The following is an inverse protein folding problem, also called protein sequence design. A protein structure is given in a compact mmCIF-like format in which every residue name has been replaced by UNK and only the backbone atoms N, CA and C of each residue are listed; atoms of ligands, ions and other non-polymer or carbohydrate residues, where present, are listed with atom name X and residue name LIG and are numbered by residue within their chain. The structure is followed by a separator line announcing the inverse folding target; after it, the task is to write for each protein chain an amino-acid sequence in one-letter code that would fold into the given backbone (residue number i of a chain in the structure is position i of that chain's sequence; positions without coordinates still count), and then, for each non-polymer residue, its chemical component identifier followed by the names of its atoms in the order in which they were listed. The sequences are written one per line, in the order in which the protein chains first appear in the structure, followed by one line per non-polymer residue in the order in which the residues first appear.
data_IF_688755755006
#
_entry.id   IF_688755755006
#
_cell.length_a   1.000
_cell.length_b   1.000
_cell.length_c   1.000
_cell.angle_alpha   90.00
_cell.angle_beta   90.00
_cell.angle_gamma   90.00
#
_symmetry.space_group_name_H-M   'P 1'
#
loop_
_entity.id
_entity.type
_entity.pdbx_description
1 polymer ?
#
# COMPACT_ATOMS: atom_id res chain seq x y z
N UNK A 1 10.76 -19.89 1.99
CA UNK A 1 11.02 -19.75 0.74
C UNK A 1 10.82 -17.79 0.40
N UNK A 2 9.65 -17.44 1.04
CA UNK A 2 9.58 -16.02 1.06
C UNK A 2 10.41 -15.47 1.79
N UNK A 3 10.50 -15.23 2.82
CA UNK A 3 11.98 -14.90 3.68
C UNK A 3 13.09 -15.33 2.81
N UNK A 4 13.38 -15.93 2.08
CA UNK A 4 14.60 -15.46 1.23
C UNK A 4 14.47 -14.58 0.22
N UNK A 5 13.46 -14.05 -0.16
CA UNK A 5 13.35 -12.78 -1.19
C UNK A 5 12.93 -11.23 -0.54
N UNK A 6 12.95 -11.34 0.96
CA UNK A 6 12.97 -10.12 1.73
C UNK A 6 14.17 -9.63 1.31
N UNK A 7 14.97 -8.23 0.93
CA UNK A 7 16.35 -7.98 1.26
C UNK A 7 16.96 -7.41 2.29
N UNK A 8 18.08 -8.24 2.64
CA UNK A 8 18.78 -7.49 3.38
C UNK A 8 19.24 -6.51 4.22
N UNK A 9 19.80 -6.12 2.71
CA UNK A 9 20.05 -4.45 2.66
C UNK A 9 19.54 -3.59 1.83
N UNK A 10 19.58 -2.42 2.10
CA UNK A 10 18.37 -1.60 0.91
C UNK A 10 18.96 -1.74 -0.10
N UNK A 11 18.17 -1.27 -0.92
CA UNK A 11 18.61 -1.37 -2.89
C UNK A 11 19.24 -0.30 -2.82
N UNK A 12 19.76 -0.67 -3.85
CA UNK A 12 20.91 0.66 -4.64
C UNK A 12 20.00 1.56 -5.11
N UNK A 13 20.31 2.85 -5.00
CA UNK A 13 19.77 4.08 -5.01
C UNK A 13 19.05 3.96 -6.48
N UNK A 14 19.87 4.01 -7.24
CA UNK A 14 18.99 4.40 -9.20
C UNK A 14 17.85 3.35 -9.56
N UNK A 15 17.85 2.04 -8.66
CA UNK A 15 16.20 1.26 -8.85
C UNK A 15 15.62 1.92 -7.61
N UNK A 16 15.66 1.94 -6.57
CA UNK A 16 15.03 2.95 -5.87
C UNK A 16 14.31 4.08 -6.62
N UNK A 17 15.23 4.68 -7.30
CA UNK A 17 14.36 5.66 -8.18
C UNK A 17 13.32 5.59 -9.52
N UNK A 18 14.20 4.36 -10.01
CA UNK A 18 13.32 3.92 -10.90
C UNK A 18 12.04 3.43 -10.50
N UNK A 19 11.63 2.39 -9.35
CA UNK A 19 10.53 2.04 -8.47
C UNK A 19 9.79 2.67 -8.00
N UNK A 20 10.45 3.71 -7.27
CA UNK A 20 9.30 5.58 -7.15
C UNK A 20 8.69 6.28 -8.20
N UNK A 21 9.15 6.16 -9.54
CA UNK A 21 8.22 6.59 -10.52
C UNK A 21 7.40 5.71 -11.36
N UNK A 22 7.04 4.49 -10.50
CA UNK A 22 5.80 3.61 -10.86
C UNK A 22 4.90 3.38 -9.93
N UNK A 23 3.84 3.43 -10.53
CA UNK A 23 2.55 3.45 -9.16
C UNK A 23 1.53 2.14 -10.32
N UNK A 24 1.16 1.28 -9.61
CA UNK A 24 0.11 0.48 -9.86
C UNK A 24 -1.48 0.55 -9.56
N UNK A 25 -2.58 0.47 -10.29
CA UNK A 25 -3.93 1.00 -9.86
C UNK A 25 -4.42 0.05 -11.25
N UNK A 26 -5.64 -0.74 -9.67
CA UNK A 26 -6.08 -1.92 -10.15
C UNK A 26 -7.70 -1.06 -11.09
N UNK A 27 -7.94 -1.63 -11.99
CA UNK A 27 -9.11 -0.78 -13.03
C UNK A 27 -9.90 -1.87 -13.84
N UNK A 28 -11.26 -1.93 -13.46
CA UNK A 28 -11.96 -2.76 -14.29
C UNK A 28 -12.18 -3.36 -15.40
N UNK A 29 -12.27 -4.67 -15.80
CA UNK A 29 -12.17 -5.03 -17.17
C UNK A 29 -14.45 -5.80 -17.45
N UNK A 30 -14.20 -5.94 -18.67
CA UNK A 30 -15.58 -6.20 -18.53
C UNK A 30 -16.13 -7.55 -18.52
N UNK A 31 -14.95 -8.50 -18.22
CA UNK A 31 -15.15 -9.77 -17.49
C UNK A 31 -14.90 -9.57 -15.81
N UNK A 32 -15.93 -10.19 -15.23
CA UNK A 32 -16.48 -9.90 -13.54
C UNK A 32 -15.51 -10.89 -13.16
N UNK A 33 -15.02 -11.78 -13.74
CA UNK A 33 -13.60 -12.70 -12.81
C UNK A 33 -12.26 -12.08 -13.26
N UNK A 34 -12.30 -10.96 -13.90
CA UNK A 34 -10.74 -10.20 -13.80
C UNK A 34 -10.73 -9.14 -14.17
N UNK A 35 -10.01 -9.05 -13.55
CA UNK A 35 -9.43 -7.11 -13.63
C UNK A 35 -8.12 -6.89 -14.58
N UNK A 36 -7.72 -5.06 -14.64
CA UNK A 36 -6.57 -4.78 -15.10
C UNK A 36 -5.55 -4.42 -13.56
N UNK A 37 -4.35 -4.88 -14.15
CA UNK A 37 -4.05 -3.79 -13.11
C UNK A 37 -2.93 -2.82 -14.06
N UNK A 38 -2.90 -1.44 -13.63
CA UNK A 38 -2.14 -0.51 -14.53
C UNK A 38 -1.02 -0.01 -14.43
N UNK A 39 -0.16 0.30 -14.51
CA UNK A 39 1.49 0.84 -14.56
C UNK A 39 1.69 2.05 -15.14
N UNK A 40 1.74 3.29 -14.10
CA UNK A 40 2.01 4.65 -14.83
C UNK A 40 3.06 5.36 -14.17
N UNK A 41 3.59 6.17 -14.76
CA UNK A 41 4.61 6.98 -14.35
C UNK A 41 4.08 8.19 -13.71
N UNK A 42 4.89 8.42 -12.19
CA UNK A 42 4.48 9.27 -11.12
C UNK A 42 5.21 10.79 -11.79
N UNK A 43 5.66 10.76 -13.06
CA UNK A 43 5.88 12.18 -13.67
C UNK A 43 4.43 12.88 -14.40
N UNK A 44 3.00 11.41 -14.71
CA UNK A 44 2.04 12.03 -15.11
C UNK A 44 1.85 11.85 -16.53
N UNK A 45 3.00 11.00 -17.18
CA UNK A 45 3.29 10.54 -18.53
C UNK A 45 2.38 9.37 -18.76
N UNK A 46 1.14 9.07 -18.34
CA UNK A 46 0.64 8.17 -18.40
C UNK A 46 0.85 6.65 -18.19
N UNK A 47 0.49 6.12 -19.16
CA UNK A 47 0.61 4.52 -18.63
C UNK A 47 1.92 3.98 -19.28
N UNK A 48 2.86 3.26 -18.66
CA UNK A 48 4.56 2.93 -18.70
C UNK A 48 4.23 1.52 -19.17
N UNK A 49 3.71 0.72 -19.02
CA UNK A 49 3.24 -0.41 -19.59
C UNK A 49 2.29 -1.28 -19.73
N UNK A 50 2.70 -2.54 -20.42
CA UNK A 50 0.88 -3.06 -21.18
C UNK A 50 0.12 -3.69 -19.72
N UNK A 51 -0.91 -3.58 -19.73
CA UNK A 51 -1.72 -3.80 -18.51
C UNK A 51 -1.70 -5.50 -18.66
N UNK A 52 -1.65 -5.80 -17.63
CA UNK A 52 -1.82 -7.23 -16.64
C UNK A 52 -3.17 -7.51 -16.45
N UNK A 53 -3.53 -8.64 -17.11
CA UNK A 53 -4.89 -8.94 -16.24
C UNK A 53 -5.11 -10.36 -15.47
N UNK A 54 -5.63 -9.98 -13.88
CA UNK A 54 -5.47 -10.22 -12.93
C UNK A 54 -6.47 -11.33 -12.57
N UNK A 55 -7.06 -12.57 -11.95
CA UNK A 55 -8.15 -12.93 -11.48
C UNK A 55 -8.70 -12.15 -10.55
N UNK A 56 -10.14 -11.89 -10.48
CA UNK A 56 -10.75 -10.74 -9.92
C UNK A 56 -10.77 -11.29 -8.21
N UNK A 57 -10.40 -12.63 -7.65
CA UNK A 57 -10.12 -12.87 -6.33
C UNK A 57 -9.20 -12.67 -5.90
N UNK A 58 -8.16 -12.12 -6.25
CA UNK A 58 -6.81 -11.51 -6.07
C UNK A 58 -7.36 -10.08 -5.47
N UNK A 59 -8.39 -9.29 -5.87
CA UNK A 59 -9.01 -7.85 -6.18
C UNK A 59 -8.56 -7.08 -4.78
N UNK A 60 -9.10 -7.85 -3.88
CA UNK A 60 -9.03 -7.29 -2.75
C UNK A 60 -7.53 -7.06 -2.13
N UNK A 61 -6.77 -8.47 -2.33
CA UNK A 61 -5.89 -9.07 -1.59
C UNK A 61 -5.13 -7.42 -2.32
N UNK A 62 -4.75 -7.04 -3.68
CA UNK A 62 -4.18 -6.61 -4.55
C UNK A 62 -4.41 -5.14 -4.34
N UNK A 63 -5.60 -5.06 -3.70
CA UNK A 63 -5.81 -3.54 -3.50
C UNK A 63 -5.32 -2.97 -2.19
N UNK A 64 -5.21 -4.22 -1.13
CA UNK A 64 -4.60 -3.16 -0.32
C UNK A 64 -2.92 -3.74 -0.17
N UNK A 65 -2.31 -4.69 -0.67
CA UNK A 65 -1.04 -4.17 -1.24
C UNK A 65 -0.69 -3.21 -1.71
N UNK A 66 -1.20 -2.76 -2.87
CA UNK A 66 -1.10 -1.84 -3.37
C UNK A 66 -0.67 -0.33 -2.77
N UNK A 67 -1.76 -0.36 -2.08
CA UNK A 67 -2.16 0.91 -0.69
C UNK A 67 -1.01 0.72 0.02
N UNK A 68 -0.24 -0.38 0.59
CA UNK A 68 0.44 -0.38 1.54
C UNK A 68 1.80 0.27 0.53
N UNK A 69 2.01 -0.96 -0.39
CA UNK A 69 3.26 -0.13 -1.68
C UNK A 69 3.18 1.11 -1.53
N UNK A 70 2.53 1.80 -1.98
CA UNK A 70 1.88 3.39 -2.27
C UNK A 70 2.24 3.93 -1.39
N UNK A 71 1.76 3.73 0.26
CA UNK A 71 1.78 4.25 1.33
C UNK A 71 3.64 4.38 1.70
N UNK A 72 4.27 3.18 1.70
CA UNK A 72 5.96 3.23 1.95
C UNK A 72 6.59 4.03 0.66
N UNK A 73 6.18 4.52 -0.34
CA UNK A 73 6.74 4.62 -1.46
C UNK A 73 6.61 6.36 -0.77
N UNK A 74 5.19 7.22 -0.57
CA UNK A 74 4.61 8.25 -0.42
C UNK A 74 6.12 8.65 0.76
N UNK A 75 5.90 7.89 2.13
CA UNK A 75 6.74 8.36 3.23
C UNK A 75 8.27 8.53 2.58
N UNK A 76 8.50 7.71 2.00
CA UNK A 76 10.08 7.88 1.68
C UNK A 76 10.37 8.69 0.89
N UNK A 77 9.61 9.45 -0.38
CA UNK A 77 9.78 10.17 -0.87
C UNK A 77 9.18 12.08 -0.45
N UNK A 78 8.61 12.38 0.43
CA UNK A 78 8.24 13.17 1.17
C UNK A 78 9.13 13.67 2.10
N UNK A 79 9.75 15.19 1.97
CA UNK A 79 10.82 15.58 2.78
C UNK A 79 9.95 16.34 4.05
N UNK A 80 8.86 16.82 3.88
CA UNK A 80 8.22 17.00 5.03
C UNK A 80 7.47 16.15 6.12
N UNK A 81 7.70 14.88 5.83
CA UNK A 81 7.18 13.69 6.77
C UNK A 81 8.28 13.44 8.02
N UNK A 82 8.46 13.35 9.22
CA UNK A 82 9.10 13.39 9.78
C UNK A 82 9.04 11.76 9.96
N UNK A 83 10.05 10.79 9.38
CA UNK A 83 10.04 9.43 9.95
C UNK A 83 11.36 9.03 10.60
N UNK A 84 10.92 8.35 11.48
CA UNK A 84 12.10 7.96 12.62
C UNK A 84 13.10 7.18 11.70
N UNK A 85 14.38 7.21 12.48
CA UNK A 85 15.37 7.08 11.91
C UNK A 85 15.54 5.44 11.07
N UNK A 86 14.98 4.41 11.80
CA UNK A 86 14.63 3.58 11.56
C UNK A 86 14.03 3.02 10.39
N UNK A 87 12.98 3.98 10.46
CA UNK A 87 11.75 3.56 9.71
C UNK A 87 11.84 3.67 8.12
N UNK A 88 13.20 4.45 7.73
CA UNK A 88 13.21 5.21 6.14
C UNK A 88 14.16 4.11 5.59
N UNK A 89 15.24 3.23 5.61
CA UNK A 89 15.77 2.18 5.69
C UNK A 89 15.05 0.88 5.62
N UNK A 90 14.00 0.66 6.70
CA UNK A 90 13.31 -0.16 6.50
C UNK A 90 12.03 -0.26 5.39
N UNK A 91 11.22 0.80 5.19
CA UNK A 91 10.49 1.21 4.25
C UNK A 91 10.81 0.73 2.90
N UNK A 92 12.09 1.35 2.82
CA UNK A 92 12.97 1.36 1.43
C UNK A 92 12.98 -0.10 1.00
N UNK A 93 13.43 -1.01 1.76
CA UNK A 93 13.63 -2.33 1.55
C UNK A 93 12.29 -3.09 1.30
N UNK A 94 11.04 -2.72 2.32
CA UNK A 94 9.96 -3.32 1.82
C UNK A 94 9.11 -2.58 0.19
N UNK A 95 9.42 -1.64 0.13
CA UNK A 95 9.17 -0.83 -1.09
C UNK A 95 9.63 -2.07 -2.24
N UNK A 96 10.77 -2.16 -2.02
CA UNK A 96 11.47 -3.26 -3.05
C UNK A 96 11.29 -4.83 -3.20
N UNK A 97 10.86 -4.82 -1.84
CA UNK A 97 10.29 -6.18 -1.60
C UNK A 97 8.99 -6.49 -2.55
N UNK A 98 8.33 -5.73 -2.17
CA UNK A 98 6.49 -5.33 -2.64
C UNK A 98 6.91 -5.23 -4.13
N UNK A 99 7.62 -4.08 -4.69
CA UNK A 99 8.15 -4.08 -5.93
C UNK A 99 7.88 -5.94 -6.94
N UNK A 100 9.28 -6.51 -6.30
CA UNK A 100 9.55 -7.79 -6.70
C UNK A 100 8.31 -8.07 -6.83
N UNK A 101 7.41 -8.48 -5.45
CA UNK A 101 6.28 -9.21 -5.36
C UNK A 101 5.30 -9.22 -6.48
N UNK A 102 4.84 -7.98 -6.45
CA UNK A 102 3.75 -7.54 -7.82
C UNK A 102 4.57 -7.62 -9.19
N UNK A 103 5.58 -7.02 -9.55
CA UNK A 103 6.10 -7.54 -11.01
C UNK A 103 6.18 -8.78 -11.25
N UNK A 104 6.35 -9.78 -10.32
CA UNK A 104 6.19 -11.26 -10.53
C UNK A 104 4.82 -11.41 -11.03
N UNK A 105 3.86 -11.01 -9.69
CA UNK A 105 2.25 -10.73 -10.45
C UNK A 105 2.24 -10.43 -11.96
N UNK A 106 2.64 -9.14 -12.40
CA UNK A 106 2.11 -9.20 -13.56
C UNK A 106 2.91 -9.67 -14.56
N UNK A 107 4.02 -10.18 -14.60
CA UNK A 107 4.72 -10.79 -15.68
C UNK A 107 3.86 -12.66 -15.56
N UNK A 108 3.86 -13.08 -14.55
CA UNK A 108 2.77 -14.24 -14.79
C UNK A 108 2.06 -14.13 -15.40
N UNK A 109 0.53 -12.80 -15.40
CA UNK A 109 -0.45 -12.35 -15.78
C UNK A 109 0.12 -12.12 -17.13
N UNK A 110 0.99 -11.11 -17.80
CA UNK A 110 1.71 -11.35 -19.05
C UNK A 110 1.80 -12.22 -20.11
N UNK A 111 2.24 -13.86 -19.11
CA UNK A 111 2.05 -14.60 -19.59
C UNK A 111 0.67 -14.99 -20.83
N UNK A 112 0.84 -15.41 -22.36
CA UNK A 112 0.20 -15.51 -23.01
C UNK A 112 -0.46 -16.88 -22.06
N UNK A 113 -0.27 -17.43 -21.94
CA UNK A 113 -0.58 -18.66 -21.44
C UNK A 113 -1.83 -18.33 -19.98
N UNK A 114 -1.63 -17.30 -19.55
CA UNK A 114 -2.40 -17.49 -18.07
C UNK A 114 -3.43 -15.72 -18.52
N UNK A 115 -2.57 -14.53 -19.50
CA UNK A 115 -3.45 -13.78 -19.63
C UNK A 115 -5.16 -13.91 -19.81
N UNK A 116 -5.44 -14.97 -19.93
CA UNK A 116 -7.47 -15.03 -20.14
C UNK A 116 -7.45 -15.83 -19.13
N UNK A 117 -6.84 -16.39 -18.34
CA UNK A 117 -7.20 -17.57 -17.46
C UNK A 117 -7.63 -17.25 -16.09
N UNK A 118 -9.20 -17.04 -15.55
CA UNK A 118 -9.61 -16.52 -14.47
C UNK A 118 -9.37 -17.79 -13.32
N UNK A 119 -8.20 -18.78 -13.14
CA UNK A 119 -8.02 -19.59 -11.85
C UNK A 119 -6.23 -19.34 -12.03
N UNK A 120 -5.72 -18.68 -12.52
CA UNK A 120 -4.76 -18.94 -12.59
C UNK A 120 -3.99 -18.25 -11.45
N UNK A 121 -2.66 -19.20 -10.59
CA UNK A 121 -2.10 -18.25 -9.27
C UNK A 121 -0.63 -17.85 -9.71
N UNK A 122 -0.60 -16.50 -8.79
CA UNK A 122 1.29 -16.22 -8.89
C UNK A 122 1.35 -17.24 -7.62
N UNK A 123 2.06 -17.41 -7.61
CA UNK A 123 2.69 -18.45 -6.79
C UNK A 123 3.76 -17.65 -5.73
N UNK A 124 4.54 -16.70 -6.20
CA UNK A 124 5.16 -15.52 -5.01
C UNK A 124 3.87 -14.88 -4.43
N UNK A 125 3.13 -14.23 -5.09
CA UNK A 125 1.85 -13.49 -4.79
C UNK A 125 1.36 -14.07 -3.36
N UNK A 126 0.66 -15.56 -4.01
CA UNK A 126 0.57 -16.45 -2.80
C UNK A 126 1.25 -16.75 -1.58
N UNK A 127 2.32 -16.60 -1.64
CA UNK A 127 3.22 -17.03 -0.44
C UNK A 127 3.59 -15.50 0.79
N UNK A 128 3.25 -14.38 -0.45
CA UNK A 128 3.22 -13.36 0.04
C UNK A 128 2.32 -12.88 1.36
N UNK A 129 0.92 -13.44 0.52
CA UNK A 129 -0.47 -13.42 1.41
C UNK A 129 -0.37 -14.55 2.75
N UNK A 130 0.40 -15.58 2.17
CA UNK A 130 -0.18 -16.21 3.43
C UNK A 130 1.08 -15.98 4.26
N UNK A 131 2.51 -15.46 4.33
CA UNK A 131 3.10 -14.70 5.43
C UNK A 131 2.53 -13.49 5.75
N UNK A 132 1.83 -12.55 4.76
CA UNK A 132 1.32 -11.70 5.61
C UNK A 132 -0.17 -11.81 6.82
N UNK A 133 -0.48 -13.26 6.58
CA UNK A 133 -2.01 -13.46 6.70
C UNK A 133 -1.43 -13.88 8.37
N UNK A 134 0.01 -15.34 8.52
CA UNK A 134 0.32 -15.33 9.60
C UNK A 134 1.13 -14.86 10.49
N UNK A 135 2.31 -14.00 9.86
CA UNK A 135 3.16 -13.08 10.56
C UNK A 135 2.99 -11.78 10.81
N UNK A 136 2.25 -11.29 9.46
CA UNK A 136 2.18 -10.13 9.52
C UNK A 136 3.46 -8.86 8.82
N UNK A 137 4.92 -9.66 8.73
CA UNK A 137 6.15 -8.99 8.88
C UNK A 137 6.87 -10.18 8.02
N UNK A 138 7.54 -9.80 6.82
CA UNK A 138 8.66 -10.36 5.82
C UNK A 138 10.18 -10.26 6.23
N UNK A 139 10.64 -9.76 7.25
CA UNK A 139 11.95 -9.56 7.38
C UNK A 139 12.43 -10.94 8.05
N UNK A 140 13.09 -11.30 7.52
CA UNK A 140 13.82 -13.03 7.90
C UNK A 140 13.72 -13.48 9.18
N UNK A 141 14.64 -12.26 10.10
CA UNK A 141 14.71 -12.65 11.27
C UNK A 141 13.45 -12.56 12.26
N UNK A 142 11.88 -12.09 12.12
CA UNK A 142 10.83 -12.13 11.90
C UNK A 142 9.88 -13.46 12.04
N UNK A 143 10.18 -13.64 10.58
CA UNK A 143 9.65 -15.13 9.71
C UNK A 143 10.72 -16.21 10.90
N UNK A 144 11.69 -16.10 11.14
CA UNK A 144 12.22 -17.09 12.06
C UNK A 144 11.38 -17.50 13.43
N UNK A 145 12.18 -16.05 14.13
CA UNK A 145 11.25 -16.48 15.37
C UNK A 145 9.82 -16.57 15.17
N UNK A 146 9.17 -16.24 14.18
CA UNK A 146 7.24 -16.81 14.23
C UNK A 146 7.54 -18.42 13.90
N UNK A 147 8.20 -19.26 13.16
CA UNK A 147 8.34 -20.68 12.54
C UNK A 147 9.22 -21.04 14.11
N UNK A 148 9.81 -21.09 14.87
CA UNK A 148 10.19 -21.62 16.21
C UNK A 148 9.05 -21.63 16.95
N UNK A 149 7.96 -20.59 17.02
CA UNK A 149 7.03 -20.43 17.98
C UNK A 149 5.76 -21.67 17.26
N UNK A 150 6.03 -21.85 15.89
CA UNK A 150 5.28 -22.38 15.36
C UNK A 150 5.94 -23.97 14.92
N UNK A 151 6.02 -24.92 15.01
CA UNK A 151 6.89 -25.33 13.71
C UNK A 151 6.51 -26.68 13.27
N UNK A 152 4.94 -26.85 13.63
CA UNK A 152 4.13 -27.21 12.93
C UNK A 152 3.35 -27.00 11.69
N UNK A 153 3.84 -25.49 11.59
CA UNK A 153 3.24 -24.79 10.38
C UNK A 153 4.28 -24.63 9.36
N UNK A 154 4.01 -25.20 7.80
CA UNK A 154 4.74 -24.54 7.44
C UNK A 154 4.29 -24.15 6.09
N UNK A 155 4.55 -22.53 5.92
CA UNK A 155 4.00 -21.79 5.23
C UNK A 155 4.07 -21.91 3.74
N UNK A 156 5.26 -22.19 3.33
CA UNK A 156 5.33 -22.71 1.99
C UNK A 156 4.36 -23.78 1.36
N UNK A 157 3.24 -24.40 2.44
CA UNK A 157 2.46 -25.58 1.82
C UNK A 157 0.94 -25.29 2.09
N UNK A 158 0.79 -24.07 2.39
CA UNK A 158 -0.61 -23.45 3.10
C UNK A 158 -1.08 -22.82 1.17
N UNK A 159 -2.18 -23.40 1.50
CA UNK A 159 -2.87 -22.97 0.27
C UNK A 159 -3.75 -21.38 0.62
N UNK A 160 -4.62 -20.86 -0.24
CA UNK A 160 -5.06 -19.28 -0.13
C UNK A 160 -6.51 -19.81 0.56
N UNK A 161 -7.14 -20.62 -0.07
CA UNK A 161 -8.38 -21.20 0.73
C UNK A 161 -8.52 -21.83 1.74
N UNK A 162 -7.33 -22.13 2.68
CA UNK A 162 -7.25 -22.61 3.73
C UNK A 162 -7.94 -21.04 4.91
N UNK A 163 -7.41 -19.98 4.25
CA UNK A 163 -7.03 -19.18 4.94
C UNK A 163 -8.31 -17.99 4.80
N UNK A 164 -8.92 -17.55 6.35
CA UNK A 164 -10.39 -16.39 6.13
C UNK A 164 -9.85 -15.04 6.06
N UNK A 165 -9.46 -14.76 4.97
CA UNK A 165 -9.12 -13.27 4.66
C UNK A 165 -10.38 -12.23 4.79
N UNK A 166 -11.84 -12.99 4.59
CA UNK A 166 -12.40 -12.24 5.09
C UNK A 166 -12.93 -11.43 6.66
N UNK A 167 -12.15 -12.30 7.79
CA UNK A 167 -12.07 -11.78 9.24
C UNK A 167 -11.02 -11.38 9.16
N UNK A 168 -9.81 -11.49 8.63
CA UNK A 168 -8.92 -11.17 8.85
C UNK A 168 -8.59 -9.59 8.16
N UNK A 169 -9.50 -9.35 7.07
CA UNK A 169 -9.61 -8.02 6.87
C UNK A 169 -10.52 -7.09 7.65
N UNK A 170 -11.87 -7.44 7.87
CA UNK A 170 -12.47 -6.67 8.65
C UNK A 170 -12.31 -6.75 10.30
N UNK A 171 -11.15 -7.41 10.80
CA UNK A 171 -10.03 -7.18 12.17
C UNK A 171 -9.23 -5.98 11.59
N UNK A 172 -8.20 -6.54 10.59
CA UNK A 172 -7.56 -4.85 10.31
C UNK A 172 -8.20 -3.51 10.00
N UNK A 173 -9.15 -3.40 9.18
CA UNK A 173 -10.17 -2.26 9.11
C UNK A 173 -10.56 -1.80 10.61
N UNK A 174 -11.33 -2.49 11.08
CA UNK A 174 -11.66 -2.21 12.34
C UNK A 174 -10.28 -1.83 13.68
N UNK A 175 -9.40 -2.29 13.78
CA UNK A 175 -8.33 -2.22 14.04
C UNK A 175 -7.95 -0.77 13.66
N UNK A 176 -7.17 -0.39 12.71
CA UNK A 176 -6.87 1.09 11.73
C UNK A 176 -7.41 1.23 10.83
N UNK A 177 -8.83 1.70 10.17
CA UNK A 177 -9.19 2.04 8.35
C UNK A 177 -8.22 2.92 7.44
N UNK A 178 -7.21 3.66 8.28
CA UNK A 178 -6.19 4.23 7.93
C UNK A 178 -5.11 3.27 7.05
N UNK A 179 -4.47 2.37 7.97
CA UNK A 179 -3.77 1.76 8.04
C UNK A 179 -3.79 0.27 6.98
N UNK A 180 -5.16 0.13 7.25
CA UNK A 180 -5.72 -0.85 5.97
C UNK A 180 -5.91 -0.32 4.78
N UNK A 181 -6.06 1.21 4.69
CA UNK A 181 -6.23 2.01 3.28
C UNK A 181 -7.77 2.25 3.01
N UNK A 182 -8.86 1.11 3.81
CA UNK A 182 -10.16 1.13 3.40
C UNK A 182 -10.66 2.49 4.00
N UNK A 183 -9.93 3.24 4.81
CA UNK A 183 -10.78 4.84 5.17
C UNK A 183 -10.55 5.63 3.74
N UNK A 184 -9.78 5.34 2.83
CA UNK A 184 -9.22 6.01 1.69
C UNK A 184 -9.54 5.33 0.35
N UNK A 185 -10.38 4.23 0.71
CA UNK A 185 -11.04 3.50 -0.44
C UNK A 185 -9.35 2.87 -1.54
N UNK A 186 -8.33 2.21 -0.53
CA UNK A 186 -7.21 2.24 -1.03
C UNK A 186 -6.32 3.37 -2.72
N UNK A 187 -7.01 4.56 -2.17
CA UNK A 187 -6.44 5.36 -3.03
C UNK A 187 -5.13 6.54 -2.19
N UNK A 188 -4.46 6.11 -2.65
CA UNK A 188 -3.10 6.98 -1.65
C UNK A 188 -3.14 8.79 -2.16
N UNK A 189 -3.75 9.35 -3.54
CA UNK A 189 -4.74 10.32 -3.49
C UNK A 189 -5.57 10.58 -2.86
N UNK A 190 -6.27 10.35 -1.72
CA UNK A 190 -7.28 10.74 -1.17
C UNK A 190 -6.32 10.76 -0.17
N UNK A 191 -5.18 10.77 0.44
CA UNK A 191 -4.64 11.23 1.93
C UNK A 191 -4.12 12.70 1.71
N UNK A 192 -4.55 13.52 2.69
CA UNK A 192 -3.92 14.99 2.82
C UNK A 192 -2.91 15.14 3.69
N UNK A 193 -2.31 16.36 3.26
CA UNK A 193 -0.91 16.15 4.10
C UNK A 193 -0.41 15.87 5.32
N UNK A 194 -1.40 16.39 6.22
CA UNK A 194 -1.40 16.35 7.49
C UNK A 194 -1.68 14.61 7.97
N UNK A 195 -2.31 14.16 7.23
CA UNK A 195 -2.52 12.30 7.54
C UNK A 195 -1.16 11.64 7.19
N UNK A 196 -0.21 12.41 6.58
CA UNK A 196 0.75 11.59 5.77
C UNK A 196 1.74 10.97 7.12
N UNK A 197 1.80 12.02 8.21
CA UNK A 197 2.59 12.06 9.52
C UNK A 197 1.78 10.96 10.43
N UNK A 198 0.47 10.94 10.20
CA UNK A 198 -0.55 9.70 10.90
C UNK A 198 -0.09 8.49 10.62
N UNK A 199 0.13 8.36 9.06
CA UNK A 199 0.61 7.29 8.40
C UNK A 199 1.90 6.93 8.52
N UNK A 200 2.79 7.66 8.61
CA UNK A 200 3.93 7.14 8.93
C UNK A 200 4.27 6.88 10.62
N UNK A 201 3.17 7.69 11.76
CA UNK A 201 3.71 6.77 12.75
C UNK A 201 2.97 5.34 13.14
N UNK A 202 2.08 5.56 12.49
CA UNK A 202 1.52 4.03 12.34
C UNK A 202 2.27 2.98 11.15
N UNK A 203 2.67 3.54 11.10
CA UNK A 203 4.00 2.68 10.12
C UNK A 203 4.88 2.38 10.64
N UNK A 204 5.66 2.68 11.70
CA UNK A 204 6.18 2.82 12.88
C UNK A 204 5.76 1.67 13.85
N UNK A 205 4.52 2.30 14.51
CA UNK A 205 3.74 0.83 15.37
C UNK A 205 3.69 -0.22 14.36
N UNK A 206 3.30 -0.12 13.35
CA UNK A 206 3.48 -1.67 12.68
C UNK A 206 4.70 -2.07 12.98
N UNK A 207 5.56 -1.75 12.81
CA UNK A 207 7.24 -2.11 12.83
C UNK A 207 7.69 -2.38 13.99
N UNK A 208 7.08 -2.21 14.93
CA UNK A 208 7.42 -2.05 16.81
C UNK A 208 8.78 -1.03 16.72
N UNK A 209 8.64 0.02 15.99
CA UNK A 209 9.77 0.82 16.06
C UNK A 209 9.11 1.84 17.46
N UNK A 210 9.61 1.79 18.45
CA UNK A 210 9.19 2.58 19.85
C UNK A 210 9.86 3.56 19.60
N UNK A 211 8.65 5.06 19.68
CA UNK A 211 8.87 6.41 20.06
C UNK A 211 9.51 6.45 21.42
N UNK A 212 10.63 6.56 21.54
CA UNK A 212 11.26 7.39 23.02
C UNK A 212 10.58 8.68 23.15
N UNK A 213 10.39 9.15 22.17
CA UNK A 213 10.56 10.46 22.28
C UNK A 213 8.99 11.51 21.33
N UNK A 214 8.23 10.92 20.52
CA UNK A 214 7.23 11.86 19.88
C UNK A 214 5.59 11.91 20.68
N UNK A 215 5.80 13.06 21.20
CA UNK A 215 4.26 13.62 21.40
C UNK A 215 3.34 13.20 20.34
N UNK A 216 2.14 12.66 20.36
CA UNK A 216 1.53 12.37 19.28
C UNK A 216 0.38 13.93 19.27
N UNK A 217 0.63 14.60 18.61
CA UNK A 217 -0.11 15.33 18.24
C UNK A 217 -1.53 15.26 17.78
N UNK A 218 -2.05 15.33 19.22
CA UNK A 218 -3.46 14.44 19.18
C UNK A 218 -4.25 15.45 17.99
N UNK A 219 -4.54 16.00 16.34
CA UNK A 219 -5.63 16.48 15.52
C UNK A 219 -6.94 16.40 16.62
N UNK A 220 -7.48 16.85 17.58
CA UNK A 220 -9.06 16.81 17.76
C UNK A 220 -9.63 16.66 16.60
N UNK A 221 -10.45 15.75 16.53
CA UNK A 221 -11.96 15.57 15.74
C UNK A 221 -12.78 17.34 16.31
N UNK A 222 -12.83 17.67 15.18
CA UNK A 222 -13.81 18.86 15.31
C UNK A 222 -15.02 18.52 16.17
N UNK A 223 -15.44 18.78 17.73
CA UNK A 223 -16.52 18.75 17.59
C UNK A 223 -17.40 19.98 17.32
N UNK A 224 -18.26 19.32 16.73
CA UNK A 224 -19.50 19.97 16.33
C UNK A 224 -20.03 21.40 17.76
N UNK A 225 -19.47 22.69 17.36
CA UNK A 225 -19.36 23.51 18.28
C UNK A 225 -20.74 25.01 17.56
N UNK A 226 -21.60 25.21 17.99
CA UNK A 226 -22.97 26.04 17.40
C UNK A 226 -22.21 27.22 16.78
N UNK A 227 -23.39 28.08 15.89
CA UNK A 227 -23.23 29.46 15.08
C UNK A 227 -23.20 30.21 16.34
N UNK A 228 -22.06 31.00 16.32
CA UNK A 228 -22.64 32.41 16.98
C UNK A 228 -21.63 33.57 15.68
N UNK A 229 -22.89 34.17 14.64
CA UNK A 229 -22.57 34.86 14.02
C UNK A 229 -21.32 36.73 14.80
N UNK A 230 -20.35 36.85 14.56
CA UNK A 230 -20.20 38.00 14.58
C UNK A 230 -18.99 38.71 12.49
N UNK A 231 -19.63 39.98 12.55
CA UNK A 231 -19.31 40.36 11.37
C UNK A 231 -17.83 41.07 11.40
N UNK A 232 -16.93 40.86 10.53
CA UNK A 232 -15.49 41.54 10.73
C UNK A 232 -15.10 41.76 9.48
N UNK A 233 -15.07 42.72 8.45
CA UNK A 233 -14.46 43.40 7.23
C UNK A 233 -13.26 43.58 7.75
N UNK A 234 -12.39 42.66 6.75
CA UNK A 234 -10.47 42.82 6.76
C UNK A 234 -10.25 42.21 5.15
N UNK A 235 -9.52 43.32 4.50
CA UNK A 235 -8.93 42.89 3.26
C UNK A 235 -7.50 42.27 3.14
N UNK A 236 -7.25 41.49 3.01
CA UNK A 236 -5.68 40.81 2.53
C UNK A 236 -5.41 40.02 1.59
N UNK A 237 -4.96 40.29 0.72
CA UNK A 237 -4.58 39.55 -0.64
C UNK A 237 -3.48 38.85 -0.36
N UNK A 238 -3.44 37.79 -0.58
CA UNK A 238 -2.64 36.68 -0.53
C UNK A 238 -2.47 35.80 -1.42
N UNK A 239 -1.99 35.58 -3.26
CA UNK A 239 -1.94 34.95 -4.25
C UNK A 239 -0.93 34.04 -3.30
N UNK A 240 -1.25 32.58 -3.32
CA UNK A 240 -0.60 31.22 -3.23
C UNK A 240 -0.69 30.33 -4.20
N UNK A 241 0.01 30.49 -5.37
CA UNK A 241 -0.05 29.48 -6.71
C UNK A 241 -0.12 27.81 -5.94
N UNK A 242 -1.50 27.21 -6.07
CA UNK A 242 -1.40 26.42 -5.44
C UNK A 242 -1.35 25.41 -7.14
N UNK A 243 0.16 24.63 -7.17
CA UNK A 243 -0.07 23.61 -8.50
C UNK A 243 -1.04 22.50 -8.23
N UNK A 244 -2.22 22.70 -9.20
CA UNK A 244 -3.31 21.48 -9.45
C UNK A 244 -2.96 21.09 -10.48
N UNK A 245 -2.28 19.63 -10.01
CA UNK A 245 -1.46 18.54 -10.73
C UNK A 245 -3.09 18.05 -11.34
N UNK A 246 -3.09 18.12 -12.73
CA UNK A 246 -4.46 17.84 -13.36
C UNK A 246 -4.75 16.45 -13.67
N UNK A 247 -5.52 15.98 -13.37
CA UNK A 247 -5.60 14.05 -13.65
C UNK A 247 -6.91 14.15 -14.12
N UNK A 248 -7.70 13.42 -15.21
CA UNK A 248 -8.53 13.62 -15.73
C UNK A 248 -9.96 12.43 -14.69
N UNK A 249 -10.86 13.78 -14.05
CA UNK A 249 -12.04 12.98 -13.12
C UNK A 249 -12.64 12.11 -14.47
N UNK A 250 -12.54 10.98 -14.04
CA UNK A 250 -13.28 9.65 -14.67
C UNK A 250 -13.99 9.03 -13.61
N UNK A 251 -14.75 8.80 -12.92
CA UNK A 251 -15.67 8.12 -12.23
C UNK A 251 -17.06 9.05 -11.53
N UNK A 252 -17.96 9.09 -12.74
CA UNK A 252 -19.66 9.16 -12.50
C UNK A 252 -20.13 8.07 -12.22
N UNK A 253 -20.58 7.02 -11.45
CA UNK A 253 -21.88 6.69 -11.75
C UNK A 253 -21.81 5.21 -12.64
N UNK A 254 -22.29 4.48 -12.80
CA UNK A 254 -23.02 3.18 -12.90
C UNK A 254 -22.69 1.83 -12.29
N UNK A 255 -23.45 1.70 -11.33
CA UNK A 255 -24.27 0.41 -10.95
C UNK A 255 -23.27 -0.42 -10.04
#
# INVERSE_FOLDING_TARGET
MSDLFFPNNSSPQEKMQLILSMHYLPDPTPRKELFSVMVYSASGEGVVDTPAIVPAFYHDHLCRFLWRHSVYMELVSQDDITLMPKLRPLLERYIFYMDAVVEGLLTTARNKTFTKDPTFCSILFNQYLVVEYHVGHHEFNVIGAWRQRNPDIILECMMLDDIDFDSFYKKADKANSAWSGSRYKFMYNKVTGPEWQILADLAAKHFGIDNYNMRLISFGCPAVAGSKKKKGKGKGKAQVAAHAGWFPSFFTDHI
#
